data_IF_068266799603
#
_entry.id   IF_068266799603
#
_cell.length_a   1.000
_cell.length_b   1.000
_cell.length_c   1.000
_cell.angle_alpha   90.00
_cell.angle_beta   90.00
_cell.angle_gamma   90.00
#
_symmetry.space_group_name_H-M   'P 1'
#
loop_
_entity.id
_entity.type
_entity.pdbx_description
1 polymer ?
#
# COMPACT_ATOMS: atom_id res chain seq x y z
N UNK A 1 -3.94 -16.33 -11.65
CA UNK A 1 -4.20 -16.83 -12.76
C UNK A 1 -3.88 -16.19 -13.94
N UNK A 2 -3.44 -16.97 -15.02
CA UNK A 2 -3.03 -16.77 -16.10
C UNK A 2 -3.85 -17.08 -17.60
N UNK A 3 -4.03 -16.12 -18.35
CA UNK A 3 -4.83 -15.96 -19.17
C UNK A 3 -4.37 -15.76 -20.74
N UNK A 4 -5.06 -16.91 -21.78
CA UNK A 4 -3.84 -17.02 -23.36
C UNK A 4 -5.18 -17.04 -24.13
N UNK A 5 -4.80 -16.06 -24.77
CA UNK A 5 -5.84 -15.80 -26.20
C UNK A 5 -4.51 -15.51 -27.43
N UNK A 6 -5.18 -16.79 -28.54
CA UNK A 6 -4.21 -16.28 -29.73
C UNK A 6 -5.04 -15.03 -30.90
N UNK A 7 -3.84 -14.39 -31.20
CA UNK A 7 -4.24 -13.65 -32.57
C UNK A 7 -3.24 -13.83 -33.96
N UNK A 8 -4.04 -14.38 -34.18
CA UNK A 8 -3.22 -14.22 -36.05
C UNK A 8 -1.95 -15.03 -36.65
N UNK A 9 -0.98 -14.69 -35.69
CA UNK A 9 0.43 -15.57 -35.53
C UNK A 9 1.30 -15.16 -34.39
N UNK A 10 0.80 -14.52 -33.11
CA UNK A 10 1.06 -14.43 -31.87
C UNK A 10 0.22 -14.80 -30.34
N UNK A 11 0.46 -14.90 -29.83
CA UNK A 11 0.54 -15.59 -28.12
C UNK A 11 0.72 -13.86 -27.44
N UNK A 12 -1.03 -13.78 -26.88
CA UNK A 12 -0.80 -12.63 -25.82
C UNK A 12 -1.19 -13.11 -24.50
N UNK A 13 -0.43 -12.64 -23.34
CA UNK A 13 -0.08 -13.57 -21.96
C UNK A 13 -0.71 -12.42 -21.18
N UNK A 14 -1.35 -13.16 -20.55
CA UNK A 14 -1.75 -12.04 -18.85
C UNK A 14 -1.26 -12.80 -17.76
N UNK A 15 -0.81 -11.84 -16.50
CA UNK A 15 -0.16 -12.95 -15.62
C UNK A 15 -0.72 -11.78 -14.39
N UNK A 16 -1.68 -12.62 -13.82
CA UNK A 16 -2.06 -12.01 -12.03
C UNK A 16 -1.63 -12.95 -11.42
N UNK A 17 -1.79 -12.37 -9.84
CA UNK A 17 -1.21 -13.09 -8.96
C UNK A 17 -2.53 -13.12 -8.29
N UNK A 18 -3.04 -14.56 -8.44
CA UNK A 18 -4.62 -14.93 -7.39
C UNK A 18 -3.84 -15.59 -6.33
N UNK A 19 -5.11 -15.43 -5.05
CA UNK A 19 -5.07 -15.86 -3.96
C UNK A 19 -4.03 -16.72 -3.03
N UNK A 20 -2.82 -16.38 -2.94
CA UNK A 20 -1.74 -16.83 -2.16
C UNK A 20 -0.56 -16.95 -2.40
N UNK A 21 -0.30 -16.82 -4.04
CA UNK A 21 0.74 -17.20 -4.82
C UNK A 21 2.00 -15.95 -5.03
N UNK A 22 2.85 -15.79 -4.30
CA UNK A 22 3.59 -14.89 -4.88
C UNK A 22 3.82 -14.68 -5.91
N UNK A 23 3.90 -13.26 -6.98
CA UNK A 23 3.94 -12.93 -8.55
C UNK A 23 5.30 -12.75 -8.67
N UNK A 24 6.54 -13.07 -8.10
CA UNK A 24 7.73 -13.20 -8.21
C UNK A 24 7.98 -14.86 -8.04
N UNK A 25 7.36 -16.14 -8.09
CA UNK A 25 7.36 -17.31 -8.45
C UNK A 25 7.17 -17.38 -9.90
N UNK A 26 5.49 -17.10 -10.21
CA UNK A 26 5.07 -17.20 -11.10
C UNK A 26 6.07 -16.41 -12.65
N UNK A 27 6.70 -15.17 -12.22
CA UNK A 27 7.07 -14.27 -12.85
C UNK A 27 8.83 -15.13 -13.10
N UNK A 28 9.07 -15.77 -12.61
CA UNK A 28 10.74 -16.68 -12.45
C UNK A 28 10.25 -17.79 -13.40
N UNK A 29 9.13 -18.41 -13.14
CA UNK A 29 8.76 -19.39 -13.88
C UNK A 29 8.48 -18.99 -15.50
N UNK A 30 7.59 -18.07 -15.45
CA UNK A 30 7.56 -17.58 -16.95
C UNK A 30 8.66 -17.11 -17.78
N UNK A 31 9.63 -16.43 -17.00
CA UNK A 31 10.74 -16.62 -17.39
C UNK A 31 11.77 -17.33 -17.73
N UNK A 32 11.73 -18.57 -17.05
CA UNK A 32 12.30 -19.75 -17.32
C UNK A 32 11.82 -20.31 -18.98
N UNK A 33 10.55 -20.37 -19.21
CA UNK A 33 9.80 -20.83 -20.21
C UNK A 33 9.85 -19.99 -21.30
N UNK A 34 10.51 -18.59 -20.86
CA UNK A 34 10.38 -18.18 -22.58
C UNK A 34 11.99 -17.25 -23.14
N UNK A 35 12.56 -17.40 -23.33
CA UNK A 35 14.41 -16.84 -23.45
C UNK A 35 14.02 -15.38 -23.66
N UNK A 36 15.05 -14.49 -23.21
CA UNK A 36 14.28 -13.39 -23.06
C UNK A 36 14.34 -11.95 -24.39
N UNK A 37 15.14 -12.75 -25.62
CA UNK A 37 15.00 -12.20 -27.03
C UNK A 37 13.54 -12.38 -27.70
N UNK A 38 12.70 -13.27 -27.18
CA UNK A 38 11.54 -13.92 -27.58
C UNK A 38 10.62 -13.11 -27.19
N UNK A 39 11.06 -11.87 -25.78
CA UNK A 39 9.89 -11.47 -24.98
C UNK A 39 10.37 -9.86 -25.99
N UNK A 40 8.67 -10.14 -26.30
CA UNK A 40 8.45 -8.16 -27.13
C UNK A 40 7.34 -7.44 -27.14
N UNK A 41 7.99 -6.71 -25.71
CA UNK A 41 6.95 -5.58 -25.42
C UNK A 41 6.09 -4.70 -26.44
N UNK A 42 4.51 -4.65 -26.10
CA UNK A 42 4.01 -3.76 -26.57
C UNK A 42 3.46 -2.69 -25.90
N UNK A 43 3.77 -1.82 -25.94
CA UNK A 43 3.66 -0.24 -24.92
C UNK A 43 2.29 0.02 -25.08
N UNK A 44 1.52 -0.31 -26.22
CA UNK A 44 0.22 0.28 -27.00
C UNK A 44 -0.76 -0.20 -26.11
N UNK A 45 -0.89 -1.65 -26.17
CA UNK A 45 -1.07 -2.83 -25.48
C UNK A 45 -1.01 -3.22 -24.29
N UNK A 46 0.08 -2.33 -23.69
CA UNK A 46 0.68 -2.47 -22.45
C UNK A 46 0.90 -4.31 -22.22
N UNK A 47 1.55 -4.81 -23.50
CA UNK A 47 1.26 -6.68 -23.09
C UNK A 47 3.19 -6.96 -23.86
N UNK A 48 3.03 -8.31 -23.48
CA UNK A 48 4.42 -9.18 -23.87
C UNK A 48 3.63 -9.71 -25.52
N UNK A 49 4.22 -10.10 -26.17
CA UNK A 49 3.81 -10.14 -27.62
C UNK A 49 4.89 -11.48 -27.54
N UNK A 50 3.93 -13.08 -27.52
CA UNK A 50 4.73 -14.36 -28.23
C UNK A 50 4.37 -14.88 -29.13
N UNK A 51 6.04 -15.91 -29.60
CA UNK A 51 4.94 -16.81 -30.40
C UNK A 51 4.15 -18.08 -30.10
N UNK A 52 3.04 -18.40 -30.78
CA UNK A 52 2.18 -19.33 -30.56
C UNK A 52 3.18 -20.69 -30.13
N UNK A 53 4.17 -20.70 -30.60
CA UNK A 53 5.11 -21.85 -29.85
C UNK A 53 5.00 -21.93 -27.89
N UNK A 54 4.87 -21.44 -27.65
CA UNK A 54 4.82 -21.27 -26.48
C UNK A 54 3.30 -21.23 -25.42
N UNK A 55 2.39 -21.75 -26.38
CA UNK A 55 1.19 -22.19 -26.10
C UNK A 55 1.16 -22.90 -24.90
N UNK A 56 1.33 -24.42 -25.35
CA UNK A 56 1.19 -25.46 -24.21
C UNK A 56 1.64 -25.29 -22.94
N UNK A 57 3.13 -24.72 -23.14
CA UNK A 57 4.08 -24.65 -21.87
C UNK A 57 3.18 -23.25 -20.85
N UNK A 58 2.79 -22.48 -21.66
CA UNK A 58 2.04 -21.42 -20.75
C UNK A 58 0.93 -21.90 -19.99
N UNK A 59 -0.23 -22.90 -21.17
CA UNK A 59 -1.44 -23.48 -20.37
C UNK A 59 -0.61 -24.54 -18.99
N UNK A 60 0.03 -25.15 -19.22
CA UNK A 60 0.74 -25.84 -18.53
C UNK A 60 1.28 -24.74 -16.95
N UNK A 61 1.93 -24.31 -17.16
CA UNK A 61 1.86 -22.75 -16.02
C UNK A 61 0.88 -22.47 -15.58
N UNK A 62 -0.28 -21.98 -16.42
CA UNK A 62 -1.71 -22.02 -15.88
C UNK A 62 -1.97 -23.13 -15.09
N UNK A 63 -2.17 -23.89 -15.49
CA UNK A 63 -2.71 -24.92 -14.36
C UNK A 63 -2.06 -25.50 -13.32
N UNK A 64 -0.54 -25.90 -13.45
CA UNK A 64 0.33 -25.41 -12.40
C UNK A 64 0.38 -24.12 -11.09
N UNK A 65 -0.19 -23.57 -11.70
CA UNK A 65 -0.43 -22.15 -10.75
C UNK A 65 -2.36 -21.86 -10.01
N UNK A 66 -3.22 -22.69 -10.85
CA UNK A 66 -4.31 -22.30 -10.40
C UNK A 66 -4.91 -24.21 -9.81
N UNK A 67 -4.50 -24.60 -8.64
CA UNK A 67 -5.68 -25.64 -7.76
C UNK A 67 -6.78 -25.58 -8.27
N UNK A 68 -7.73 -25.55 -9.01
CA UNK A 68 -8.99 -26.53 -9.67
C UNK A 68 -10.13 -24.87 -9.96
N UNK A 69 -10.21 -23.86 -9.97
CA UNK A 69 -10.92 -23.22 -10.00
C UNK A 69 -11.25 -21.75 -11.11
N UNK A 70 -11.04 -22.33 -12.53
CA UNK A 70 -10.94 -20.93 -13.25
C UNK A 70 -11.78 -21.86 -14.80
N UNK A 71 -12.69 -21.09 -14.99
CA UNK A 71 -13.89 -21.31 -16.20
C UNK A 71 -13.03 -20.52 -17.41
N UNK A 72 -13.16 -21.13 -19.04
CA UNK A 72 -12.42 -20.28 -19.33
C UNK A 72 -13.28 -19.67 -20.33
N UNK A 73 -13.66 -18.41 -20.56
CA UNK A 73 -14.74 -17.96 -22.02
C UNK A 73 -14.16 -16.97 -22.40
N UNK A 74 -14.24 -16.85 -23.94
CA UNK A 74 -13.55 -16.42 -25.00
C UNK A 74 -14.19 -14.62 -24.69
N UNK A 75 -12.99 -14.04 -25.05
CA UNK A 75 -13.26 -12.63 -26.12
C UNK A 75 -12.44 -11.37 -25.47
N UNK A 76 -11.39 -10.84 -26.40
CA UNK A 76 -10.81 -9.73 -25.66
C UNK A 76 -10.05 -9.74 -24.83
N UNK A 77 -8.19 -9.78 -25.40
CA UNK A 77 -6.76 -9.72 -24.44
C UNK A 77 -6.43 -8.41 -24.25
N UNK A 78 -6.30 -7.74 -22.87
CA UNK A 78 -5.54 -6.99 -22.63
C UNK A 78 -4.62 -6.81 -21.35
N UNK A 79 -3.16 -6.18 -21.95
CA UNK A 79 -2.59 -6.44 -20.72
C UNK A 79 -2.41 -5.73 -19.46
N UNK A 80 -3.29 -5.73 -19.07
CA UNK A 80 -2.78 -4.95 -17.26
C UNK A 80 -1.99 -5.33 -16.77
N UNK A 81 -0.88 -4.80 -16.15
CA UNK A 81 -0.12 -4.88 -15.15
C UNK A 81 -1.52 -4.26 -14.37
N UNK A 82 -2.41 -4.94 -13.89
CA UNK A 82 -2.62 -4.36 -12.30
C UNK A 82 -1.18 -4.14 -11.24
N UNK A 83 -1.01 -2.79 -11.45
CA UNK A 83 -0.03 -2.26 -10.79
C UNK A 83 -1.12 -1.98 -9.53
N UNK A 84 -1.44 -3.12 -8.48
CA UNK A 84 -2.46 -2.37 -7.71
C UNK A 84 -2.52 -1.85 -6.81
N UNK A 85 -1.35 -1.10 -6.88
CA UNK A 85 -1.01 0.44 -6.36
C UNK A 85 -1.00 1.34 -6.79
N UNK A 86 -1.55 1.65 -8.14
CA UNK A 86 -2.13 2.68 -8.86
C UNK A 86 -3.48 3.21 -8.37
N UNK A 87 -3.71 3.76 -6.80
CA UNK A 87 -3.91 4.85 -6.71
C UNK A 87 -4.22 6.18 -7.73
N UNK A 88 -4.94 6.13 -8.31
CA UNK A 88 -5.36 7.43 -9.28
C UNK A 88 -4.55 8.45 -9.32
N UNK A 89 -3.21 8.34 -10.54
CA UNK A 89 -2.19 9.02 -10.56
C UNK A 89 -3.02 10.42 -10.43
N UNK A 90 -3.81 10.56 -11.05
CA UNK A 90 -4.20 12.33 -11.15
C UNK A 90 -4.68 12.65 -10.01
N UNK A 91 -5.20 12.04 -8.98
CA UNK A 91 -6.23 11.99 -7.48
C UNK A 91 -4.37 12.82 -6.74
N UNK A 92 -3.03 12.15 -7.07
CA UNK A 92 -1.31 12.60 -6.53
C UNK A 92 -1.33 14.07 -6.51
N UNK A 93 -1.01 14.69 -5.17
CA UNK A 93 -0.33 15.98 -5.37
C UNK A 93 0.24 16.35 -6.68
N UNK A 94 0.67 17.25 -7.59
CA UNK A 94 1.36 17.81 -8.50
C UNK A 94 3.01 17.11 -8.48
N UNK A 95 3.85 17.47 -6.85
CA UNK A 95 5.07 16.85 -7.70
C UNK A 95 5.24 15.46 -7.23
N UNK A 96 4.00 14.65 -6.56
CA UNK A 96 4.05 13.01 -6.57
C UNK A 96 3.60 12.87 -7.96
N UNK A 97 2.65 12.83 -8.19
CA UNK A 97 2.13 12.91 -9.80
C UNK A 97 3.49 12.79 -10.98
N UNK A 98 4.26 13.80 -10.92
CA UNK A 98 5.19 13.88 -11.66
C UNK A 98 6.32 12.73 -11.49
N UNK A 99 6.87 12.36 -10.51
CA UNK A 99 7.52 11.36 -9.68
C UNK A 99 7.02 10.14 -10.38
N UNK A 100 5.76 10.00 -9.67
CA UNK A 100 4.91 8.77 -10.28
C UNK A 100 4.95 8.66 -11.96
N UNK A 101 4.67 9.22 -12.77
CA UNK A 101 4.76 9.27 -14.04
C UNK A 101 6.11 9.22 -14.60
N UNK A 102 7.25 9.76 -14.23
CA UNK A 102 8.77 9.33 -14.42
C UNK A 102 8.95 8.12 -13.98
N UNK A 103 8.86 7.48 -12.94
CA UNK A 103 9.08 6.18 -12.43
C UNK A 103 8.33 4.98 -13.29
N UNK A 104 6.93 5.51 -13.23
CA UNK A 104 6.50 4.42 -14.30
C UNK A 104 7.01 4.21 -15.43
N UNK A 105 7.14 5.57 -16.54
CA UNK A 105 8.04 5.74 -17.70
C UNK A 105 9.05 4.72 -17.71
N UNK A 106 9.87 4.75 -16.67
CA UNK A 106 11.00 4.11 -17.05
C UNK A 106 11.07 2.91 -16.62
N UNK A 107 9.99 2.25 -15.66
CA UNK A 107 10.16 0.64 -15.34
C UNK A 107 9.16 -0.04 -16.71
N UNK A 108 8.91 0.76 -17.42
CA UNK A 108 8.28 -0.12 -18.71
C UNK A 108 9.45 0.17 -19.83
N UNK A 109 10.39 0.94 -19.60
CA UNK A 109 11.61 1.12 -21.11
C UNK A 109 12.81 0.66 -20.38
N UNK A 110 13.16 0.50 -18.77
CA UNK A 110 13.96 0.00 -18.38
C UNK A 110 13.96 -1.49 -17.95
N UNK A 111 14.19 -2.62 -18.29
CA UNK A 111 13.65 -3.97 -18.35
C UNK A 111 15.16 -4.76 -17.56
N UNK A 112 15.84 -4.26 -17.59
CA UNK A 112 17.07 -4.71 -16.86
C UNK A 112 16.99 -4.45 -15.36
N UNK A 113 17.51 -5.65 -14.68
CA UNK A 113 17.10 -5.66 -12.99
C UNK A 113 15.47 -5.54 -12.44
N UNK A 114 14.36 -5.36 -13.20
CA UNK A 114 13.07 -5.57 -12.38
C UNK A 114 13.65 -6.16 -11.41
N UNK A 115 14.35 -7.48 -11.11
CA UNK A 115 14.37 -7.81 -9.62
C UNK A 115 14.48 -7.21 -8.37
N UNK A 116 15.43 -6.27 -9.12
CA UNK A 116 16.10 -5.13 -7.68
C UNK A 116 14.55 -3.81 -8.02
N UNK A 117 13.82 -3.62 -8.35
CA UNK A 117 13.06 -2.64 -8.84
C UNK A 117 12.05 -3.08 -7.72
N UNK A 118 11.27 -4.39 -7.66
CA UNK A 118 10.32 -4.75 -6.68
C UNK A 118 10.50 -4.81 -5.48
N UNK A 119 9.45 -3.73 -4.50
CA UNK A 119 9.34 -4.13 -3.01
C UNK A 119 7.85 -5.12 -2.80
N UNK A 120 8.55 -5.94 -1.93
CA UNK A 120 7.72 -6.99 -1.33
C UNK A 120 7.04 -6.69 -0.44
N UNK A 121 7.53 -5.65 0.24
CA UNK A 121 6.83 -5.43 1.93
C UNK A 121 5.39 -3.97 1.47
N UNK A 122 6.19 -3.45 -0.01
CA UNK A 122 5.11 -2.36 -0.39
C UNK A 122 3.81 -2.52 -1.56
N UNK A 123 3.99 -3.60 -1.69
CA UNK A 123 3.94 -4.75 -3.22
C UNK A 123 4.20 -2.71 -4.38
N UNK A 124 5.07 -2.42 -4.50
CA UNK A 124 4.95 -1.03 -5.04
C UNK A 124 6.62 -1.34 -5.73
N UNK A 125 6.34 -0.96 -7.16
CA UNK A 125 7.79 -0.96 -8.11
C UNK A 125 8.57 0.84 -7.73
N UNK A 126 9.98 0.71 -8.40
CA UNK A 126 10.83 2.05 -7.90
C UNK A 126 11.85 1.88 -9.14
N UNK A 127 12.13 3.32 -9.48
CA UNK A 127 13.34 2.84 -10.20
C UNK A 127 14.48 3.83 -9.42
N UNK A 128 15.56 3.40 -9.75
CA UNK A 128 16.52 4.29 -9.67
C UNK A 128 17.15 5.45 -10.05
N UNK A 129 17.31 6.65 -9.65
CA UNK A 129 17.83 7.42 -10.70
C UNK A 129 19.15 8.35 -10.44
N UNK A 130 19.98 7.98 -11.06
CA UNK A 130 21.45 8.37 -10.79
C UNK A 130 21.52 9.81 -10.65
N UNK A 131 20.80 10.57 -11.37
CA UNK A 131 21.15 12.35 -11.18
C UNK A 131 21.21 12.57 -9.87
N UNK A 132 20.28 12.56 -8.98
CA UNK A 132 19.45 12.78 -7.86
C UNK A 132 19.69 11.60 -6.93
N UNK A 133 21.00 10.25 -6.96
CA UNK A 133 20.72 9.55 -6.56
C UNK A 133 18.73 8.83 -5.71
N UNK A 134 17.85 8.94 -5.82
CA UNK A 134 17.16 8.53 -5.62
C UNK A 134 16.68 7.09 -6.13
N UNK A 135 15.14 6.73 -5.29
CA UNK A 135 14.46 5.69 -5.80
C UNK A 135 12.99 6.33 -5.33
N UNK A 136 12.41 6.34 -7.00
CA UNK A 136 11.51 6.99 -7.13
C UNK A 136 10.15 5.56 -7.55
N UNK A 137 8.94 5.58 -7.04
CA UNK A 137 8.25 4.67 -6.37
C UNK A 137 6.40 5.30 -7.92
N UNK A 138 6.72 4.12 -8.38
CA UNK A 138 5.02 4.52 -9.12
C UNK A 138 3.96 4.90 -7.61
N UNK A 139 3.94 4.68 -6.98
CA UNK A 139 2.95 5.54 -5.93
C UNK A 139 3.03 7.02 -5.86
N UNK A 140 4.38 7.69 -5.94
CA UNK A 140 5.26 8.77 -6.43
C UNK A 140 5.69 9.52 -5.51
N UNK A 141 5.65 8.58 -4.33
CA UNK A 141 7.07 8.46 -3.14
C UNK A 141 8.51 8.68 -4.05
N UNK A 142 9.54 8.90 -2.76
CA UNK A 142 10.94 8.00 -3.24
C UNK A 142 11.68 7.94 -2.11
N UNK A 143 12.69 7.44 -2.40
CA UNK A 143 13.68 7.14 -1.20
C UNK A 143 15.14 7.28 -1.54
N UNK A 144 16.02 6.86 -0.58
CA UNK A 144 17.22 6.81 -0.66
C UNK A 144 17.94 5.33 -0.83
N UNK A 145 16.76 4.31 -0.09
CA UNK A 145 17.05 2.95 -0.17
C UNK A 145 16.23 2.32 -1.17
N UNK A 146 16.91 1.51 -1.55
CA UNK A 146 16.21 0.68 -2.67
C UNK A 146 14.95 -0.12 -2.16
N UNK A 147 14.16 -0.66 -3.18
CA UNK A 147 13.17 -1.61 -2.59
C UNK A 147 13.64 -2.83 -1.57
N UNK A 148 14.57 -3.38 -2.22
CA UNK A 148 14.72 -4.46 -1.63
C UNK A 148 15.69 -3.86 0.19
N UNK A 149 16.33 -3.06 0.25
CA UNK A 149 16.68 -2.71 1.14
C UNK A 149 15.61 -1.87 2.46
N UNK A 150 14.55 -1.95 1.81
CA UNK A 150 13.45 -1.32 2.29
C UNK A 150 12.73 -2.69 2.99
N UNK A 151 12.85 -3.52 2.01
CA UNK A 151 11.90 -4.59 2.30
C UNK A 151 13.14 -5.76 3.42
N UNK A 152 14.40 -5.58 3.46
CA UNK A 152 14.56 -5.99 4.59
C UNK A 152 14.91 -5.11 6.07
N UNK A 153 14.76 -4.09 5.63
CA UNK A 153 14.53 -3.14 7.33
C UNK A 153 13.03 -3.79 7.37
N UNK A 154 11.96 -3.38 6.83
CA UNK A 154 10.23 -4.01 6.92
C UNK A 154 10.34 -5.03 7.59
N UNK A 155 10.98 -6.14 7.06
CA UNK A 155 11.06 -7.71 7.54
C UNK A 155 11.92 -7.98 8.85
N UNK A 156 12.90 -6.74 9.00
CA UNK A 156 13.63 -7.20 10.57
C UNK A 156 13.02 -6.25 11.07
N UNK A 157 12.26 -5.26 10.84
CA UNK A 157 10.95 -5.32 11.93
C UNK A 157 10.25 -5.55 12.81
N UNK A 158 9.29 -6.58 11.86
CA UNK A 158 8.66 -7.17 11.64
C UNK A 158 8.78 -8.44 12.40
N UNK A 159 10.03 -9.21 12.45
CA UNK A 159 10.91 -10.81 13.03
C UNK A 159 10.97 -9.35 14.34
N UNK A 160 11.46 -8.30 14.54
CA UNK A 160 11.67 -7.69 16.32
C UNK A 160 10.54 -7.71 16.49
N UNK A 161 9.28 -7.60 15.78
CA UNK A 161 7.78 -7.65 16.53
C UNK A 161 7.41 -9.30 16.47
N UNK A 162 7.85 -9.60 16.07
CA UNK A 162 7.27 -10.92 16.13
C UNK A 162 8.06 -11.83 17.10
N UNK A 163 9.34 -11.47 17.60
CA UNK A 163 10.22 -11.70 18.32
C UNK A 163 10.07 -11.73 19.84
N UNK A 164 9.47 -10.02 19.93
CA UNK A 164 9.05 -9.31 21.01
C UNK A 164 7.34 -10.17 21.53
N UNK A 165 6.44 -10.19 20.50
CA UNK A 165 5.42 -10.96 20.69
C UNK A 165 5.44 -12.60 21.29
N UNK A 166 6.77 -13.55 20.66
CA UNK A 166 7.42 -14.41 21.02
C UNK A 166 7.25 -14.73 22.72
N UNK A 167 8.61 -13.46 23.12
CA UNK A 167 8.73 -13.34 24.18
C UNK A 167 7.86 -12.84 24.91
N UNK A 168 6.95 -11.77 24.75
CA UNK A 168 5.61 -11.38 25.12
C UNK A 168 4.55 -12.04 25.33
N UNK A 169 4.40 -12.78 24.89
CA UNK A 169 3.12 -13.72 23.95
C UNK A 169 1.50 -12.94 24.89
N UNK A 170 1.47 -12.69 26.59
CA UNK A 170 0.78 -12.68 27.08
C UNK A 170 0.17 -10.81 27.16
N UNK A 171 1.15 -9.91 26.44
CA UNK A 171 0.64 -8.90 26.26
C UNK A 171 0.85 -8.35 24.63
N UNK A 172 1.28 -9.34 24.12
CA UNK A 172 0.69 -9.26 22.26
C UNK A 172 -0.53 -9.38 22.16
N UNK A 173 -1.51 -10.41 22.97
CA UNK A 173 -2.88 -10.53 22.77
C UNK A 173 -3.19 -9.06 23.78
N UNK A 174 -3.16 -8.92 25.21
CA UNK A 174 -3.53 -7.52 24.98
C UNK A 174 -3.01 -6.26 24.87
N UNK A 175 -1.67 -6.24 23.48
CA UNK A 175 -1.80 -5.00 23.08
C UNK A 175 -2.68 -4.92 22.16
N UNK A 176 -3.18 -6.31 21.05
CA UNK A 176 -3.97 -6.32 19.99
C UNK A 176 -5.45 -5.63 20.34
N UNK A 177 -5.81 -6.46 21.79
CA UNK A 177 -7.07 -5.70 22.11
C UNK A 177 -7.38 -3.96 22.40
N UNK A 178 -6.17 -3.51 23.12
CA UNK A 178 -5.19 -2.41 23.40
C UNK A 178 -5.54 -1.69 22.26
N UNK A 179 -4.57 -2.02 20.89
CA UNK A 179 -4.58 -1.68 19.56
C UNK A 179 -6.26 -1.43 18.91
N UNK A 180 -7.32 -2.16 19.03
CA UNK A 180 -8.51 -1.94 18.97
C UNK A 180 -9.66 -1.46 19.81
N UNK A 181 -9.33 -1.52 21.23
CA UNK A 181 -9.99 -0.67 22.17
C UNK A 181 -9.52 1.04 21.55
N UNK A 182 -8.46 1.54 21.10
CA UNK A 182 -7.96 2.79 20.84
C UNK A 182 -8.56 3.17 19.30
N UNK A 183 -8.51 2.17 18.32
CA UNK A 183 -8.98 2.31 17.26
C UNK A 183 -10.68 2.42 17.05
N UNK A 184 -11.44 1.51 18.00
CA UNK A 184 -12.97 2.15 18.66
C UNK A 184 -13.14 2.75 18.94
N UNK A 185 -12.67 3.41 20.32
CA UNK A 185 -12.38 4.53 21.37
C UNK A 185 -12.06 5.82 20.50
N UNK A 186 -11.07 5.69 19.05
CA UNK A 186 -11.26 7.27 18.79
C UNK A 186 -12.54 7.08 17.78
N UNK A 187 -13.32 6.14 16.90
CA UNK A 187 -14.40 6.32 16.29
C UNK A 187 -15.01 6.86 17.08
N UNK A 188 -15.34 6.25 18.10
CA UNK A 188 -16.85 6.81 19.12
C UNK A 188 -16.36 8.62 19.30
N UNK A 189 -15.39 8.86 19.99
CA UNK A 189 -14.98 9.97 20.27
C UNK A 189 -14.91 10.62 18.57
N UNK A 190 -14.98 10.52 17.63
CA UNK A 190 -15.09 11.48 16.33
C UNK A 190 -16.37 11.75 16.09
N UNK A 191 -17.35 10.26 15.74
CA UNK A 191 -18.87 10.65 15.52
C UNK A 191 -19.56 11.59 16.83
N UNK A 192 -19.07 11.32 18.02
CA UNK A 192 -19.55 12.11 19.13
C UNK A 192 -19.75 13.80 19.05
N UNK A 193 -18.12 14.43 18.05
CA UNK A 193 -17.69 15.43 17.93
C UNK A 193 -18.48 15.55 16.34
N UNK A 194 -18.82 14.64 15.79
CA UNK A 194 -19.21 14.83 14.28
C UNK A 194 -18.01 15.24 13.08
N UNK A 195 -17.30 14.25 13.41
CA UNK A 195 -15.66 14.64 13.30
C UNK A 195 -15.40 16.25 13.12
N UNK A 196 -15.47 17.12 13.89
CA UNK A 196 -15.51 18.45 13.98
C UNK A 196 -14.47 18.82 15.80
N UNK A 197 -13.24 19.81 15.12
CA UNK A 197 -13.02 20.19 16.47
C UNK A 197 -13.92 20.70 17.50
N UNK A 198 -13.97 20.46 18.60
CA UNK A 198 -14.75 20.60 19.99
C UNK A 198 -14.80 22.39 20.05
N UNK A 199 -13.98 22.82 19.48
CA UNK A 199 -13.55 24.32 19.86
C UNK A 199 -13.73 25.01 18.59
N UNK A 200 -13.40 25.05 17.42
CA UNK A 200 -13.09 25.89 16.56
C UNK A 200 -13.93 24.93 15.01
N UNK A 201 -14.75 23.95 15.61
CA UNK A 201 -15.69 23.27 14.49
C UNK A 201 -14.68 22.77 12.73
N UNK A 202 -13.40 23.16 13.40
CA UNK A 202 -12.73 22.95 11.81
C UNK A 202 -12.73 20.87 11.50
N UNK A 203 -13.22 20.83 10.52
CA UNK A 203 -13.32 18.60 10.47
C UNK A 203 -12.15 18.34 10.68
N UNK A 204 -12.11 16.92 10.23
CA UNK A 204 -10.85 15.90 10.44
C UNK A 204 -10.31 15.71 9.34
N UNK A 205 -11.46 15.68 8.09
CA UNK A 205 -10.63 15.71 6.75
C UNK A 205 -9.62 16.92 5.95
N UNK A 206 -9.67 18.32 7.06
CA UNK A 206 -9.01 19.62 6.68
C UNK A 206 -8.02 18.98 7.31
N UNK A 207 -7.77 18.52 8.63
CA UNK A 207 -6.86 18.74 9.79
C UNK A 207 -7.42 17.53 10.84
N UNK A 208 -6.20 16.55 10.50
CA UNK A 208 -5.94 15.34 11.81
C UNK A 208 -6.77 16.01 13.12
N UNK A 209 -7.36 15.67 13.65
CA UNK A 209 -7.76 15.59 15.05
C UNK A 209 -6.92 14.99 15.93
N UNK A 210 -7.02 15.30 17.29
CA UNK A 210 -6.29 14.95 18.24
C UNK A 210 -7.45 14.79 19.57
N UNK A 211 -7.36 13.90 20.10
CA UNK A 211 -7.79 13.34 21.25
C UNK A 211 -7.46 13.58 22.83
N UNK A 212 -8.37 14.68 23.48
CA UNK A 212 -7.52 15.56 24.83
C UNK A 212 -7.81 14.86 26.26
N UNK A 213 -7.48 14.44 26.69
CA UNK A 213 -8.04 14.73 27.80
C UNK A 213 -8.29 15.50 28.91
N UNK A 214 -9.29 15.86 29.32
CA UNK A 214 -9.73 17.12 30.14
C UNK A 214 -9.39 16.97 31.86
N UNK A 215 -9.44 15.94 32.09
CA UNK A 215 -8.66 15.22 33.19
C UNK A 215 -7.49 14.76 33.34
N UNK A 216 -6.43 15.05 33.26
CA UNK A 216 -4.85 15.01 33.17
C UNK A 216 -4.71 13.03 33.94
N UNK A 217 -4.13 12.62 33.05
CA UNK A 217 -3.76 11.10 33.90
C UNK A 217 -3.07 11.14 35.46
N UNK A 218 -2.10 12.04 35.45
CA UNK A 218 -1.81 12.09 36.76
C UNK A 218 -2.80 13.03 37.30
N UNK A 219 -4.03 13.26 37.61
CA UNK A 219 -5.13 13.52 38.42
C UNK A 219 -5.94 11.95 38.42
N UNK A 220 -5.76 11.20 38.01
CA UNK A 220 -6.46 10.35 37.43
C UNK A 220 -7.84 9.71 36.51
N UNK A 221 -7.63 10.93 35.67
CA UNK A 221 -8.15 11.20 34.50
C UNK A 221 -8.18 9.95 33.28
N UNK A 222 -8.70 9.54 33.07
CA UNK A 222 -8.89 7.73 31.95
C UNK A 222 -9.48 8.62 30.69
N UNK A 223 -9.61 7.54 30.24
CA UNK A 223 -9.91 7.71 28.89
C UNK A 223 -11.06 6.99 28.08
N UNK A 224 -12.30 7.91 28.75
CA UNK A 224 -13.81 7.35 28.99
C UNK A 224 -14.28 8.79 28.05
N UNK A 225 -15.64 8.43 27.51
CA UNK A 225 -16.07 9.40 26.53
C UNK A 225 -16.34 10.60 27.32
N UNK A 226 -16.54 10.89 28.36
CA UNK A 226 -16.73 11.69 29.17
C UNK A 226 -15.46 12.73 29.87
N UNK A 227 -14.37 12.33 29.28
CA UNK A 227 -13.39 12.96 30.40
C UNK A 227 -12.24 13.45 28.70
N UNK A 228 -13.00 13.04 27.42
CA UNK A 228 -12.12 13.32 26.19
C UNK A 228 -12.56 14.21 25.21
N UNK A 229 -12.32 15.32 24.91
CA UNK A 229 -12.16 16.08 23.40
C UNK A 229 -11.55 15.93 22.52
N UNK A 230 -12.26 16.38 21.42
CA UNK A 230 -11.35 16.30 19.87
C UNK A 230 -11.12 17.19 19.95
N UNK A 231 -9.94 18.00 19.18
CA UNK A 231 -9.26 19.24 19.42
C UNK A 231 -8.33 18.97 18.06
N UNK A 232 -8.66 20.35 17.32
CA UNK A 232 -7.25 20.17 15.98
C UNK A 232 -5.51 20.53 16.69
N UNK A 233 -4.46 20.41 16.22
CA UNK A 233 -3.56 20.33 16.67
C UNK A 233 -2.95 21.81 17.50
N UNK A 234 -3.90 22.81 16.62
CA UNK A 234 -3.45 24.69 17.28
C UNK A 234 -4.59 24.34 18.86
N UNK A 235 -5.56 24.10 18.88
CA UNK A 235 -6.62 23.75 20.16
C UNK A 235 -5.72 23.11 21.13
N UNK A 236 -4.91 21.74 20.39
CA UNK A 236 -4.62 20.78 21.58
C UNK A 236 -3.76 21.58 22.48
N UNK A 237 -2.86 22.50 22.20
CA UNK A 237 -1.85 22.70 22.50
C UNK A 237 -2.46 23.87 23.79
N UNK A 238 -3.48 24.66 23.18
CA UNK A 238 -4.19 25.47 24.08
C UNK A 238 -4.67 25.49 25.35
N UNK A 239 -5.43 23.78 25.06
CA UNK A 239 -6.32 23.35 25.85
C UNK A 239 -5.54 22.11 26.93
N UNK A 240 -4.43 22.26 27.22
CA UNK A 240 -3.23 21.65 27.52
C UNK A 240 -2.90 22.28 29.06
N UNK A 241 -3.69 21.30 29.97
CA UNK A 241 -3.61 21.98 31.63
C UNK A 241 -4.72 22.79 32.12
N UNK A 242 -5.68 22.51 30.89
CA UNK A 242 -6.95 23.70 31.57
C UNK A 242 -8.29 22.85 32.01
N UNK A 243 -9.09 23.65 32.69
CA UNK A 243 -10.07 22.91 32.91
C UNK A 243 -10.89 22.66 32.02
N UNK A 244 -12.06 22.01 32.98
CA UNK A 244 -13.24 21.50 31.85
C UNK A 244 -13.95 23.32 31.36
N UNK A 245 -14.13 24.02 32.66
CA UNK A 245 -14.87 25.60 32.16
C UNK A 245 -13.75 26.56 31.63
N UNK A 246 -12.61 26.35 31.59
CA UNK A 246 -11.87 27.31 30.98
C UNK A 246 -11.78 26.67 28.92
N UNK A 247 -12.00 25.48 28.86
CA UNK A 247 -11.73 24.65 27.90
C UNK A 247 -13.55 24.75 27.06
N UNK A 248 -13.96 24.86 27.61
CA UNK A 248 -15.70 25.69 27.29
C UNK A 248 -15.57 27.32 27.01
N UNK A 249 -15.63 27.78 27.37
CA UNK A 249 -15.23 29.25 27.65
C UNK A 249 -14.71 29.68 26.16
N UNK A 250 -13.31 28.93 25.86
CA UNK A 250 -13.59 28.80 24.77
C UNK A 250 -13.69 28.31 23.35
N UNK A 251 -14.89 27.64 23.87
CA UNK A 251 -15.68 27.52 22.58
C UNK A 251 -16.51 28.35 22.14
N UNK A 252 -16.99 29.13 23.38
CA UNK A 252 -18.00 30.29 23.24
C UNK A 252 -17.42 31.56 22.52
N UNK A 253 -15.72 31.62 22.31
CA UNK A 253 -15.44 33.10 22.05
C UNK A 253 -14.96 32.57 20.15
#
# INVERSE_FOLDING_TARGET
MLEIIEEEDNLKVTISSGNGIPFNHILEKFKTLIPKEERKWNAEKKCWVLSNKYLDQLKDLNEAITDGDLNIERDELILEIQMSGLRDIESLPKSMKKRAKWAIKHLIEDTEGIEKQFSISRSEWGVFNPDDNLWYFESGRYSHSSPQEHDKSVIKSAYRSLEHVRVNGHRAIEFSEMLDFKFRFRQLILEKYDYQCFICGIPEYIQKLHMHRVIPGKYGGEYIEENVVLVCPKHHKMVEGRSWDEINELRMN
#
